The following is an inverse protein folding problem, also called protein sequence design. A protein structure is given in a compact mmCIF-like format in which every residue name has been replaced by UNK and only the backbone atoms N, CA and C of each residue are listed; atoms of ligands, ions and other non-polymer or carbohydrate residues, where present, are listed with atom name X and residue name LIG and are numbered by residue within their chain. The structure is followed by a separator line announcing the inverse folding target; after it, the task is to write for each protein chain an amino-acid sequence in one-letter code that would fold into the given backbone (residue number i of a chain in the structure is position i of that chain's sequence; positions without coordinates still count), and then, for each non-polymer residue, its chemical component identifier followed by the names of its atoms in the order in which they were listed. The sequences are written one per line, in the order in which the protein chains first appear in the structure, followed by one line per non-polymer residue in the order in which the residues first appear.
data_IF_784246305836
#
_entry.id   IF_784246305836
#
_cell.length_a   1.000
_cell.length_b   1.000
_cell.length_c   1.000
_cell.angle_alpha   90.00
_cell.angle_beta   90.00
_cell.angle_gamma   90.00
#
_symmetry.space_group_name_H-M   'P 1'
#
loop_
_entity.id
_entity.type
_entity.pdbx_description
1 polymer ?
#
# COMPACT_ATOMS: atom_id res chain seq x y z
N UNK A 1 1.31 -16.41 -15.48
CA UNK A 1 2.59 -15.97 -16.28
C UNK A 1 2.72 -15.00 -14.82
N UNK A 2 4.59 -14.85 -15.11
CA UNK A 2 4.90 -13.21 -13.93
C UNK A 2 4.64 -12.02 -14.79
N UNK A 3 3.83 -11.48 -13.86
CA UNK A 3 3.36 -10.29 -14.08
C UNK A 3 3.95 -9.29 -14.29
N UNK A 4 5.29 -9.02 -13.20
CA UNK A 4 6.04 -8.24 -13.36
C UNK A 4 7.28 -7.25 -14.17
N UNK A 5 7.08 -6.69 -14.07
CA UNK A 5 8.38 -5.48 -15.02
C UNK A 5 9.73 -6.13 -15.00
N UNK A 6 10.12 -6.39 -13.61
CA UNK A 6 11.56 -6.82 -13.45
C UNK A 6 11.72 -8.37 -14.11
N UNK A 7 10.85 -9.37 -14.08
CA UNK A 7 10.68 -10.38 -14.93
C UNK A 7 11.52 -10.29 -16.44
N UNK A 8 10.56 -9.29 -16.71
CA UNK A 8 10.48 -8.99 -18.25
C UNK A 8 11.89 -8.11 -18.54
N UNK A 9 12.27 -7.37 -17.55
CA UNK A 9 13.48 -6.58 -17.69
C UNK A 9 14.87 -7.32 -17.58
N UNK A 10 14.96 -8.59 -16.67
CA UNK A 10 16.16 -9.14 -17.05
C UNK A 10 16.13 -10.45 -17.65
N UNK A 11 14.59 -10.61 -18.54
CA UNK A 11 14.89 -11.69 -19.53
C UNK A 11 15.08 -11.17 -20.78
N UNK A 12 15.14 -9.72 -21.07
CA UNK A 12 15.45 -8.96 -22.34
C UNK A 12 17.12 -8.58 -22.23
N UNK A 13 17.38 -8.40 -20.81
CA UNK A 13 19.01 -8.29 -20.61
C UNK A 13 19.86 -9.72 -20.96
N UNK A 14 18.85 -10.28 -20.79
CA UNK A 14 19.53 -11.75 -20.97
C UNK A 14 19.73 -12.18 -22.77
N UNK A 15 18.58 -11.24 -22.74
CA UNK A 15 18.57 -11.32 -24.92
C UNK A 15 19.94 -10.49 -25.20
N UNK A 16 20.42 -9.37 -24.35
CA UNK A 16 21.49 -8.41 -25.07
C UNK A 16 20.76 -7.45 -25.40
N UNK A 17 19.74 -6.61 -24.63
CA UNK A 17 19.04 -5.65 -24.48
C UNK A 17 19.30 -4.59 -23.36
N UNK A 18 19.57 -3.46 -23.47
CA UNK A 18 20.03 -1.84 -22.88
C UNK A 18 18.41 -1.85 -22.38
N UNK A 19 18.38 -2.35 -20.97
CA UNK A 19 16.78 -2.45 -20.44
C UNK A 19 17.10 -0.99 -19.11
N UNK A 20 15.86 -0.25 -19.51
CA UNK A 20 15.80 0.62 -18.39
C UNK A 20 14.41 0.78 -17.80
N UNK A 21 14.10 1.00 -16.57
CA UNK A 21 12.91 0.82 -15.79
C UNK A 21 12.10 2.17 -15.55
N UNK A 22 11.45 2.55 -15.63
CA UNK A 22 10.95 4.08 -15.96
C UNK A 22 9.54 3.61 -14.06
N UNK A 23 10.32 4.84 -13.08
CA UNK A 23 9.13 4.40 -11.99
C UNK A 23 7.45 5.16 -13.00
N UNK A 24 6.10 4.07 -12.40
CA UNK A 24 5.14 4.72 -12.54
C UNK A 24 4.09 5.74 -12.56
N UNK A 25 4.87 6.30 -11.33
CA UNK A 25 5.00 7.63 -10.46
C UNK A 25 5.09 8.75 -11.79
N UNK A 26 6.03 8.41 -12.86
CA UNK A 26 6.29 9.37 -13.35
C UNK A 26 5.30 9.24 -14.61
N UNK A 27 5.70 8.40 -15.15
CA UNK A 27 4.54 7.92 -16.43
C UNK A 27 2.77 8.43 -16.06
N UNK A 28 2.03 8.06 -14.87
CA UNK A 28 1.45 8.38 -14.43
C UNK A 28 0.95 9.77 -14.71
N UNK A 29 1.89 10.97 -14.36
CA UNK A 29 1.90 11.97 -14.24
C UNK A 29 1.31 12.83 -15.60
N UNK A 30 1.92 12.14 -16.62
CA UNK A 30 1.78 12.18 -18.01
C UNK A 30 0.74 11.47 -19.14
N UNK A 31 0.11 10.55 -18.78
CA UNK A 31 -1.10 9.42 -19.11
C UNK A 31 -2.19 10.51 -19.07
N UNK A 32 -2.75 11.04 -20.23
CA UNK A 32 -3.88 11.60 -20.49
C UNK A 32 -5.17 10.23 -20.26
N UNK A 33 -6.25 10.97 -19.40
CA UNK A 33 -7.32 10.48 -18.51
C UNK A 33 -8.21 9.09 -19.22
N UNK A 34 -7.59 9.03 -20.57
CA UNK A 34 -8.50 8.54 -21.62
C UNK A 34 -7.75 6.87 -21.79
N UNK A 35 -7.71 5.36 -21.07
CA UNK A 35 -7.10 4.92 -21.46
C UNK A 35 -6.66 3.93 -22.97
N UNK A 36 -5.98 4.08 -23.21
CA UNK A 36 -5.13 3.71 -24.70
C UNK A 36 -3.92 3.32 -24.47
N UNK A 37 -3.89 2.33 -25.13
CA UNK A 37 -2.22 2.19 -25.62
C UNK A 37 -1.22 3.12 -26.40
N UNK A 38 -2.10 3.58 -26.96
CA UNK A 38 -1.13 4.79 -28.18
C UNK A 38 -0.52 6.02 -26.78
N UNK A 39 -1.20 6.24 -25.58
CA UNK A 39 -1.01 7.46 -24.71
C UNK A 39 -0.36 6.81 -23.66
N UNK A 40 -0.22 5.61 -23.80
CA UNK A 40 0.42 4.85 -22.74
C UNK A 40 1.84 5.28 -23.26
N UNK A 41 2.46 4.65 -24.43
CA UNK A 41 3.08 4.89 -25.48
C UNK A 41 4.00 6.43 -25.35
N UNK A 42 3.06 6.84 -25.59
CA UNK A 42 3.47 8.41 -25.65
C UNK A 42 3.86 9.06 -24.57
N UNK A 43 3.28 8.93 -23.22
CA UNK A 43 3.42 9.16 -22.16
C UNK A 43 5.03 8.67 -21.49
N UNK A 44 5.30 7.14 -21.61
CA UNK A 44 6.56 7.02 -21.86
C UNK A 44 7.50 7.51 -22.21
N UNK A 45 7.30 7.31 -23.68
CA UNK A 45 8.16 7.84 -24.53
C UNK A 45 8.57 9.90 -24.04
N UNK A 46 7.86 10.61 -23.80
CA UNK A 46 7.93 11.64 -22.84
C UNK A 46 8.63 12.03 -21.55
N UNK A 47 7.93 10.94 -21.15
CA UNK A 47 8.19 10.39 -19.60
C UNK A 47 10.03 10.15 -20.23
N UNK A 48 10.47 9.08 -21.03
CA UNK A 48 12.04 8.98 -20.83
C UNK A 48 12.65 9.78 -21.92
N UNK A 49 12.44 10.85 -22.06
CA UNK A 49 13.61 12.05 -22.90
C UNK A 49 13.32 13.06 -21.62
N UNK A 50 12.54 13.02 -20.78
CA UNK A 50 12.56 14.42 -19.57
C UNK A 50 14.06 14.36 -19.03
N UNK A 51 14.88 15.31 -19.23
CA UNK A 51 16.17 15.21 -18.54
C UNK A 51 15.93 14.93 -17.02
N UNK A 52 17.02 14.61 -16.04
CA UNK A 52 17.35 14.25 -14.49
C UNK A 52 15.87 12.94 -14.41
N UNK A 53 15.37 12.40 -14.61
CA UNK A 53 14.51 11.07 -14.33
C UNK A 53 15.74 10.10 -14.29
N UNK A 54 14.65 9.46 -12.79
CA UNK A 54 15.46 8.68 -12.03
C UNK A 54 14.66 7.32 -13.03
N UNK A 55 15.83 6.29 -13.16
CA UNK A 55 15.56 4.86 -13.87
C UNK A 55 15.92 4.36 -12.57
N UNK A 56 14.90 2.83 -12.48
CA UNK A 56 15.09 1.91 -11.47
C UNK A 56 15.55 1.04 -11.54
N UNK A 57 17.05 0.59 -10.70
CA UNK A 57 17.53 -0.39 -11.71
C UNK A 57 16.60 -2.08 -11.53
N UNK A 58 17.29 -2.71 -12.22
CA UNK A 58 15.99 -4.25 -12.32
C UNK A 58 16.92 -5.51 -11.37
N UNK A 59 16.04 -5.65 -10.34
CA UNK A 59 15.94 -6.02 -9.21
C UNK A 59 16.48 -7.68 -9.54
N UNK A 60 17.47 -8.46 -8.71
CA UNK A 60 17.75 -9.70 -9.11
C UNK A 60 16.76 -10.33 -8.27
N UNK A 61 16.62 -12.22 -8.53
CA UNK A 61 15.53 -12.79 -7.94
C UNK A 61 15.46 -12.32 -6.25
N UNK A 62 17.12 -12.89 -6.33
CA UNK A 62 16.59 -12.32 -4.39
C UNK A 62 16.24 -11.73 -3.98
N UNK A 63 16.65 -10.22 -4.90
CA UNK A 63 16.33 -8.80 -3.88
C UNK A 63 14.72 -8.93 -3.76
N UNK A 64 14.02 -9.47 -5.04
CA UNK A 64 12.51 -10.05 -5.46
C UNK A 64 12.07 -10.61 -4.18
N UNK A 65 12.78 -11.79 -3.69
CA UNK A 65 12.28 -12.49 -2.71
C UNK A 65 12.53 -12.25 -1.52
N UNK A 66 13.33 -11.49 -0.98
CA UNK A 66 13.38 -10.56 0.23
C UNK A 66 12.58 -9.81 0.75
N UNK A 67 11.97 -9.08 -0.85
CA UNK A 67 10.81 -8.24 -0.63
C UNK A 67 9.70 -8.67 -0.19
N UNK A 68 9.37 -9.94 -1.03
CA UNK A 68 8.28 -10.75 -0.81
C UNK A 68 8.47 -11.40 0.82
N UNK A 69 9.62 -11.61 0.86
CA UNK A 69 9.27 -12.25 2.59
C UNK A 69 9.28 -11.02 3.63
N UNK A 70 9.40 -9.95 3.49
CA UNK A 70 9.43 -9.01 4.75
C UNK A 70 8.23 -8.86 4.16
N UNK A 71 7.22 -8.45 3.16
CA UNK A 71 6.27 -8.24 3.13
C UNK A 71 5.34 -9.49 3.60
N UNK A 72 5.64 -10.23 3.26
CA UNK A 72 4.92 -11.67 4.08
C UNK A 72 4.57 -11.16 5.75
N UNK A 73 5.91 -11.19 6.66
CA UNK A 73 6.14 -10.79 7.31
C UNK A 73 5.54 -9.78 8.01
N UNK A 74 5.62 -8.74 7.22
CA UNK A 74 4.44 -7.41 7.76
C UNK A 74 2.89 -7.49 7.95
N UNK A 75 2.32 -8.29 6.80
CA UNK A 75 1.06 -9.07 6.77
C UNK A 75 0.97 -9.54 7.86
N UNK A 76 1.43 -10.49 8.74
CA UNK A 76 1.58 -11.40 9.49
C UNK A 76 1.45 -10.41 10.84
N UNK A 77 1.75 -9.37 11.18
CA UNK A 77 2.28 -9.00 11.96
C UNK A 77 0.69 -7.93 12.33
N UNK A 78 0.56 -7.35 10.92
CA UNK A 78 -0.84 -6.30 10.74
C UNK A 78 -2.05 -7.55 11.27
N UNK A 79 -1.89 -8.66 10.68
CA UNK A 79 -3.26 -9.67 10.75
C UNK A 79 -3.39 -10.22 12.12
N UNK A 80 -1.87 -10.22 13.15
CA UNK A 80 -2.17 -10.91 14.76
C UNK A 80 -2.61 -9.68 15.45
N UNK A 81 -2.48 -8.15 14.76
CA UNK A 81 -2.45 -7.11 15.74
C UNK A 81 -4.54 -6.82 15.16
N UNK A 82 -5.08 -6.93 14.01
CA UNK A 82 -6.27 -7.07 14.10
C UNK A 82 -6.71 -8.22 14.49
N UNK A 83 -6.49 -9.29 15.01
CA UNK A 83 -7.12 -9.99 15.52
C UNK A 83 -7.46 -10.32 16.89
N UNK A 84 -6.26 -9.71 17.83
CA UNK A 84 -6.01 -9.19 18.61
C UNK A 84 -6.93 -8.05 19.22
N UNK A 85 -7.26 -6.88 18.44
CA UNK A 85 -8.94 -6.09 18.12
C UNK A 85 -10.01 -6.58 18.39
N UNK A 86 -10.22 -7.79 17.37
CA UNK A 86 -10.97 -8.37 16.80
C UNK A 86 -11.55 -9.20 18.47
N UNK A 87 -11.21 -10.04 18.88
CA UNK A 87 -11.21 -10.69 20.04
C UNK A 87 -11.47 -9.44 21.26
N UNK A 88 -10.42 -8.65 21.56
CA UNK A 88 -11.04 -7.60 22.56
C UNK A 88 -12.28 -7.11 22.30
N UNK A 89 -13.06 -7.02 20.81
CA UNK A 89 -14.41 -5.97 20.66
C UNK A 89 -14.95 -7.30 20.93
N UNK A 90 -14.82 -9.01 20.66
CA UNK A 90 -16.29 -8.98 21.00
C UNK A 90 -16.45 -9.85 22.22
N UNK A 91 -15.05 -9.74 23.19
CA UNK A 91 -15.30 -9.68 24.52
C UNK A 91 -15.61 -8.00 25.35
N UNK A 92 -15.77 -7.70 24.63
CA UNK A 92 -16.30 -6.09 24.92
C UNK A 92 -18.23 -6.30 24.75
N UNK A 93 -18.50 -7.04 23.86
CA UNK A 93 -19.60 -6.94 23.35
C UNK A 93 -20.16 -7.99 24.42
N UNK A 94 -19.80 -9.18 24.59
CA UNK A 94 -20.21 -10.03 25.57
C UNK A 94 -20.36 -9.49 27.59
N UNK A 95 -19.32 -8.40 27.62
CA UNK A 95 -19.79 -7.73 28.81
C UNK A 95 -21.23 -6.50 28.75
N UNK A 96 -21.46 -5.87 27.51
CA UNK A 96 -22.29 -5.14 27.15
C UNK A 96 -24.08 -5.87 27.44
N UNK A 97 -24.24 -7.25 27.42
CA UNK A 97 -25.21 -8.39 27.75
C UNK A 97 -24.94 -8.79 28.93
N UNK A 98 -24.35 -8.39 30.06
CA UNK A 98 -24.49 -8.69 31.40
C UNK A 98 -24.08 -7.39 32.16
N UNK A 99 -24.89 -6.57 32.31
CA UNK A 99 -25.13 -5.22 32.41
C UNK A 99 -24.19 -5.25 33.60
N UNK A 100 -22.96 -4.04 33.29
CA UNK A 100 -22.54 -2.95 34.37
C UNK A 100 -21.86 -2.07 33.81
N UNK A 101 -21.84 -0.48 33.60
CA UNK A 101 -20.99 0.42 32.87
C UNK A 101 -19.42 0.15 33.39
N UNK A 102 -18.22 0.34 32.50
CA UNK A 102 -17.13 0.56 32.37
C UNK A 102 -16.80 0.95 31.28
N UNK A 103 -16.30 2.03 31.30
CA UNK A 103 -15.32 2.57 29.82
C UNK A 103 -14.11 2.09 30.44
N UNK A 104 -13.14 1.63 29.68
CA UNK A 104 -11.88 1.27 29.68
C UNK A 104 -11.30 1.26 27.81
N UNK A 105 -10.58 1.82 27.47
CA UNK A 105 -9.62 1.96 26.38
C UNK A 105 -8.07 1.83 26.84
N UNK A 106 -7.64 0.68 26.39
CA UNK A 106 -6.01 0.72 26.76
C UNK A 106 -5.32 0.00 25.39
N UNK A 107 -4.85 1.11 25.48
CA UNK A 107 -3.69 0.75 23.86
C UNK A 107 -2.03 0.31 24.20
N UNK A 108 -1.21 -0.39 23.49
CA UNK A 108 -0.41 -0.71 23.56
C UNK A 108 0.37 0.59 22.54
N UNK A 109 0.76 1.80 22.80
CA UNK A 109 1.97 2.00 21.99
C UNK A 109 2.29 1.83 20.45
N UNK A 110 0.84 2.72 19.92
CA UNK A 110 1.72 3.31 18.45
C UNK A 110 0.64 5.19 18.61
N UNK A 111 1.25 6.02 18.33
CA UNK A 111 1.23 7.20 18.34
C UNK A 111 0.20 7.38 17.32
N UNK A 112 -1.52 7.67 18.16
CA UNK A 112 -2.36 8.12 17.37
C UNK A 112 -3.05 10.06 17.98
N UNK A 113 -2.33 10.53 17.01
CA UNK A 113 -2.89 12.32 17.19
C UNK A 113 -4.74 12.28 17.33
N UNK A 114 -4.85 12.19 18.37
CA UNK A 114 -6.19 12.78 18.44
C UNK A 114 -6.78 14.06 18.41
N UNK A 115 -6.59 14.36 17.00
CA UNK A 115 -7.15 16.14 17.20
C UNK A 115 -8.56 16.40 17.64
N UNK A 116 -8.52 17.40 18.64
CA UNK A 116 -10.04 18.02 18.93
C UNK A 116 -10.65 18.65 18.09
N UNK A 117 -11.82 17.46 17.54
CA UNK A 117 -13.21 17.49 17.27
C UNK A 117 -14.27 16.78 18.05
N UNK A 118 -14.42 17.82 19.41
CA UNK A 118 -15.40 17.51 20.36
C UNK A 118 -16.56 17.21 19.97
N UNK A 119 -17.77 16.12 19.79
CA UNK A 119 -18.95 15.74 19.94
C UNK A 119 -19.46 17.01 20.44
N UNK A 120 -20.12 16.92 18.90
CA UNK A 120 -22.21 17.80 18.75
C UNK A 120 -22.86 16.97 18.23
N UNK A 121 -23.72 16.80 18.43
CA UNK A 121 -25.15 16.90 17.59
C UNK A 121 -25.33 15.11 18.15
N UNK A 122 -26.21 14.75 18.94
CA UNK A 122 -27.58 13.41 19.10
C UNK A 122 -28.26 14.27 20.45
N UNK A 123 -29.64 15.25 19.57
CA UNK A 123 -30.76 15.66 20.52
C UNK A 123 -31.05 16.50 19.35
N UNK A 124 -32.27 15.98 18.63
CA UNK A 124 -33.40 16.54 18.41
C UNK A 124 -34.42 15.91 18.39
N UNK A 125 -35.14 14.99 19.14
CA UNK A 125 -36.37 14.39 19.22
C UNK A 125 -37.52 15.75 18.77
N UNK A 126 -38.15 15.88 17.86
CA UNK A 126 -39.55 16.18 17.33
C UNK A 126 -39.41 16.23 15.81
#
# INVERSE_FOLDING_TARGET
MPRSAHYWGRTLQYMGYEVRLILTQHVKALCKNQKNDANDALAICETACRPGIYFVPIKTIEQQDIKALRSAQQLAVEQRTVLENQIRAFSKSDKLRRGSKARLCYRPSVNIFITNKAVSRFNSTE
#
